data_IF_980424952659
#
_entry.id   IF_980424952659
#
_cell.length_a   1.000
_cell.length_b   1.000
_cell.length_c   1.000
_cell.angle_alpha   90.00
_cell.angle_beta   90.00
_cell.angle_gamma   90.00
#
_symmetry.space_group_name_H-M   'P 1'
#
loop_
_entity.id
_entity.type
_entity.pdbx_description
1 polymer ?
#
# COMPACT_ATOMS: atom_id res chain seq x y z
N UNK A 1 -1.29 7.91 -22.02
CA UNK A 1 -0.36 7.64 -20.92
C UNK A 1 -1.21 7.10 -19.85
N UNK A 2 -0.82 6.37 -19.24
CA UNK A 2 -1.68 5.94 -17.27
C UNK A 2 -1.05 6.95 -16.80
N UNK A 3 -1.72 7.21 -15.49
CA UNK A 3 -1.95 8.50 -14.68
C UNK A 3 -0.01 8.05 -13.67
N UNK A 4 -0.08 7.02 -13.66
CA UNK A 4 1.28 5.86 -12.87
C UNK A 4 2.94 6.49 -13.96
N UNK A 5 2.16 6.22 -15.52
CA UNK A 5 3.74 6.70 -16.39
C UNK A 5 3.65 8.27 -16.28
N UNK A 6 3.03 9.25 -16.03
CA UNK A 6 2.87 10.65 -15.95
C UNK A 6 3.12 10.92 -14.61
N UNK A 7 3.06 10.13 -13.49
CA UNK A 7 3.65 10.45 -11.92
C UNK A 7 5.19 10.08 -12.47
N UNK A 8 5.85 9.28 -12.90
CA UNK A 8 7.22 8.67 -13.19
C UNK A 8 7.85 9.70 -13.64
N UNK A 9 7.23 10.20 -14.90
CA UNK A 9 7.37 11.23 -15.56
C UNK A 9 8.18 12.71 -14.63
N UNK A 10 7.37 13.07 -13.67
CA UNK A 10 7.01 14.41 -12.79
C UNK A 10 8.35 13.65 -11.80
N UNK A 11 8.17 12.59 -10.95
CA UNK A 11 9.46 12.21 -9.97
C UNK A 11 10.79 12.55 -10.51
N UNK A 12 10.90 11.94 -12.19
CA UNK A 12 11.83 12.20 -12.81
C UNK A 12 12.72 13.61 -12.99
N UNK A 13 11.76 14.24 -13.24
CA UNK A 13 12.01 16.04 -13.68
C UNK A 13 12.15 16.86 -12.32
N UNK A 14 11.56 16.26 -11.36
CA UNK A 14 10.89 17.32 -10.12
C UNK A 14 12.39 17.45 -9.01
N UNK A 15 13.09 18.37 -8.59
CA UNK A 15 14.65 18.46 -7.68
C UNK A 15 13.78 17.73 -6.23
N UNK A 16 14.51 16.41 -5.32
CA UNK A 16 14.01 16.49 -4.56
C UNK A 16 14.64 17.00 -3.85
N UNK A 17 13.39 18.19 -3.03
CA UNK A 17 13.66 19.16 -1.19
C UNK A 17 12.61 18.02 -0.57
N UNK A 18 13.09 17.65 0.63
CA UNK A 18 12.77 17.60 1.61
C UNK A 18 12.14 18.33 2.75
N UNK A 19 11.11 17.69 3.70
CA UNK A 19 10.80 19.12 4.49
C UNK A 19 9.80 18.10 5.93
N UNK A 20 10.46 17.62 7.15
CA UNK A 20 9.76 17.49 8.18
C UNK A 20 8.23 17.95 8.40
N UNK A 21 7.24 17.05 8.50
CA UNK A 21 6.13 17.06 9.22
C UNK A 21 5.90 17.13 10.58
N UNK A 22 6.94 15.85 10.72
CA UNK A 22 6.64 15.83 12.48
C UNK A 22 7.73 15.16 12.47
N UNK A 23 7.74 14.10 13.75
CA UNK A 23 8.97 13.03 14.31
C UNK A 23 8.30 11.74 13.12
N UNK A 24 9.85 11.48 11.85
CA UNK A 24 9.93 10.58 11.56
C UNK A 24 8.98 10.75 10.41
N UNK A 25 8.18 11.97 9.71
CA UNK A 25 7.26 12.18 9.12
C UNK A 25 7.83 13.13 8.13
N UNK A 26 7.66 12.81 6.80
CA UNK A 26 8.75 13.77 5.60
C UNK A 26 7.92 13.74 4.60
N UNK A 27 7.71 15.31 3.72
CA UNK A 27 7.21 15.29 2.59
C UNK A 27 8.18 15.76 1.37
N UNK A 28 7.91 15.67 0.34
CA UNK A 28 8.96 16.32 -0.76
C UNK A 28 8.31 17.00 -1.69
N UNK A 29 9.20 18.07 -2.68
CA UNK A 29 8.78 18.90 -3.63
C UNK A 29 7.89 17.96 -4.43
N UNK A 30 8.07 16.03 -4.34
CA UNK A 30 7.60 15.61 -5.91
C UNK A 30 6.60 15.29 -5.80
N UNK A 31 6.18 14.92 -4.00
CA UNK A 31 5.04 14.06 -3.47
C UNK A 31 4.13 15.54 -3.91
N UNK A 32 4.08 16.32 -3.49
CA UNK A 32 3.54 17.60 -3.76
C UNK A 32 3.08 17.75 -5.22
N UNK A 33 4.11 17.71 -6.18
CA UNK A 33 3.97 17.83 -7.72
C UNK A 33 3.52 16.83 -7.99
N UNK A 34 3.47 15.51 -7.95
CA UNK A 34 2.96 14.38 -8.26
C UNK A 34 1.29 14.13 -7.95
N UNK A 35 1.08 14.88 -6.36
CA UNK A 35 -0.43 14.39 -6.15
C UNK A 35 -1.02 16.14 -7.11
N UNK A 36 -0.64 16.95 -7.54
CA UNK A 36 -1.53 18.05 -7.96
C UNK A 36 -1.26 17.66 -9.17
N UNK A 37 -0.62 16.57 -9.85
CA UNK A 37 -0.74 16.20 -11.42
C UNK A 37 -1.87 15.62 -11.16
N UNK A 38 -1.83 14.33 -10.54
CA UNK A 38 -2.87 13.18 -10.68
C UNK A 38 -4.25 13.49 -10.03
N UNK A 39 -4.06 14.58 -9.14
CA UNK A 39 -5.61 15.15 -8.61
C UNK A 39 -6.27 16.00 -10.17
N UNK A 40 -5.15 17.37 -10.69
CA UNK A 40 -6.16 17.35 -11.83
C UNK A 40 -6.42 16.84 -12.74
N UNK A 41 -5.32 15.51 -13.51
CA UNK A 41 -5.95 14.59 -14.23
C UNK A 41 -7.28 13.98 -13.70
N UNK A 42 -7.50 13.60 -12.55
CA UNK A 42 -9.10 13.63 -12.14
C UNK A 42 -9.82 14.01 -11.89
N UNK A 43 -9.65 14.97 -11.73
CA UNK A 43 -10.75 16.24 -12.03
C UNK A 43 -11.48 16.83 -13.50
N UNK A 44 -10.29 16.82 -13.87
CA UNK A 44 -10.70 16.96 -15.73
C UNK A 44 -11.44 16.16 -16.25
N UNK A 45 -11.27 14.60 -15.46
CA UNK A 45 -11.76 13.73 -15.70
C UNK A 45 -13.00 13.01 -15.49
N UNK A 46 -12.83 13.12 -14.04
CA UNK A 46 -14.05 12.60 -13.35
C UNK A 46 -14.63 13.93 -12.15
N UNK A 47 -15.20 14.78 -12.89
CA UNK A 47 -15.58 15.97 -11.72
C UNK A 47 -16.45 15.95 -11.39
N UNK A 48 -17.27 14.60 -11.00
CA UNK A 48 -18.18 13.72 -9.32
C UNK A 48 -17.76 12.98 -8.68
N UNK A 49 -16.07 12.90 -9.11
CA UNK A 49 -15.95 11.93 -8.19
C UNK A 49 -14.99 12.87 -6.72
N UNK A 50 -14.77 12.09 -5.32
CA UNK A 50 -14.13 12.71 -4.01
C UNK A 50 -12.71 12.27 -4.88
N UNK A 51 -11.82 13.03 -4.24
CA UNK A 51 -10.51 12.81 -4.09
C UNK A 51 -10.06 12.45 -2.53
N UNK A 52 -9.87 11.37 -2.09
CA UNK A 52 -8.99 11.10 -0.72
C UNK A 52 -7.12 11.07 -1.22
N UNK A 53 -6.66 11.73 -0.61
CA UNK A 53 -5.59 11.80 -0.60
C UNK A 53 -4.63 12.22 0.37
N UNK A 54 -3.14 11.89 0.42
CA UNK A 54 -2.33 12.43 1.63
C UNK A 54 -2.06 13.49 1.67
N UNK A 55 -1.54 14.34 1.14
CA UNK A 55 -1.40 15.49 1.07
C UNK A 55 -2.42 16.63 0.79
N UNK A 56 -3.45 16.87 -0.30
CA UNK A 56 -4.05 17.60 -0.37
C UNK A 56 -5.52 17.08 -0.49
N UNK A 57 -5.92 15.74 -0.12
CA UNK A 57 -6.95 15.62 0.57
C UNK A 57 -8.09 16.01 1.60
N UNK A 58 -9.68 16.33 1.03
CA UNK A 58 -10.39 17.33 2.09
C UNK A 58 -10.55 16.26 3.31
N UNK A 59 -10.63 15.24 3.29
CA UNK A 59 -11.13 13.70 4.62
C UNK A 59 -10.54 12.63 4.04
N UNK A 60 -9.94 12.36 5.29
CA UNK A 60 -9.89 11.15 5.28
C UNK A 60 -10.53 9.60 5.58
N UNK A 61 -11.80 9.97 4.86
CA UNK A 61 -13.22 9.48 4.44
C UNK A 61 -13.29 8.99 3.57
N UNK A 62 -13.42 7.75 2.83
CA UNK A 62 -13.96 6.93 1.66
C UNK A 62 -15.65 7.35 1.75
N UNK A 63 -16.04 7.95 0.40
CA UNK A 63 -17.15 7.53 -0.44
C UNK A 63 -17.07 6.69 -0.97
N UNK A 64 -18.91 6.77 -1.74
CA UNK A 64 -18.90 5.90 -2.28
C UNK A 64 -18.60 6.31 -3.80
N UNK A 65 -18.23 7.20 -4.47
CA UNK A 65 -17.20 7.48 -5.79
C UNK A 65 -16.18 8.28 -5.52
N UNK A 66 -14.95 7.70 -5.31
CA UNK A 66 -13.77 8.31 -5.09
C UNK A 66 -12.39 7.81 -5.49
N UNK A 67 -11.54 8.83 -5.69
CA UNK A 67 -9.98 8.43 -6.60
C UNK A 67 -9.82 8.30 -4.56
N UNK A 68 -8.67 7.44 -4.90
CA UNK A 68 -7.60 7.23 -2.92
C UNK A 68 -6.16 6.96 -3.92
N UNK A 69 -5.25 7.97 -3.33
CA UNK A 69 -4.34 8.60 -4.11
C UNK A 69 -2.98 8.51 -3.05
N UNK A 70 -2.06 8.12 -3.06
CA UNK A 70 -0.42 7.99 -2.55
C UNK A 70 0.63 8.66 -3.46
N UNK A 71 1.20 9.30 -3.50
CA UNK A 71 1.44 10.19 -4.26
C UNK A 71 2.87 9.95 -4.76
N UNK A 72 3.47 9.20 -3.23
CA UNK A 72 4.83 8.51 -3.17
C UNK A 72 5.17 7.98 -1.40
N UNK A 73 4.16 6.48 -1.74
CA UNK A 73 4.53 5.88 -0.47
C UNK A 73 5.93 5.47 -0.19
N UNK A 74 6.22 5.40 1.36
CA UNK A 74 7.35 5.10 1.37
C UNK A 74 8.28 7.01 1.21
N UNK A 75 7.73 8.09 1.20
CA UNK A 75 8.26 9.43 1.26
C UNK A 75 9.91 9.53 2.39
N UNK A 76 9.95 8.43 3.11
CA UNK A 76 11.47 8.46 3.65
C UNK A 76 12.55 7.69 2.89
N UNK A 77 12.18 6.70 2.85
CA UNK A 77 12.77 5.79 1.85
C UNK A 77 13.27 6.55 0.40
N UNK A 78 12.04 7.46 -0.63
CA UNK A 78 12.27 8.04 -1.40
C UNK A 78 13.51 9.19 -1.46
N UNK A 79 13.41 9.96 -0.43
CA UNK A 79 13.92 11.11 0.21
C UNK A 79 15.67 10.64 0.38
N UNK A 80 15.60 9.77 0.99
CA UNK A 80 16.84 8.32 1.04
C UNK A 80 17.79 8.00 0.35
N UNK A 81 17.11 8.05 -1.14
CA UNK A 81 17.38 7.52 -2.22
C UNK A 81 17.52 5.91 -2.41
N UNK A 82 16.95 5.45 -1.27
CA UNK A 82 16.43 3.97 -1.45
C UNK A 82 15.12 3.28 -2.20
N UNK A 83 15.33 2.24 -2.76
CA UNK A 83 14.25 2.06 -4.20
C UNK A 83 12.94 1.44 -3.07
N UNK A 84 12.45 1.18 -1.59
CA UNK A 84 11.36 0.69 -1.70
C UNK A 84 9.97 1.87 -1.48
N UNK A 85 9.86 2.31 -2.08
CA UNK A 85 9.00 3.64 -2.38
C UNK A 85 8.32 3.37 -3.71
N UNK A 86 6.95 3.46 -3.57
CA UNK A 86 5.98 3.27 -4.88
C UNK A 86 4.68 4.69 -4.85
N UNK A 87 3.99 4.58 -6.48
CA UNK A 87 2.96 5.65 -6.61
C UNK A 87 1.65 4.58 -5.91
N UNK A 88 0.49 5.21 -5.40
CA UNK A 88 -0.98 4.04 -5.09
C UNK A 88 -1.52 4.81 -5.65
N UNK A 89 -2.73 4.46 -6.91
CA UNK A 89 -3.95 4.97 -7.37
C UNK A 89 -5.12 4.05 -6.96
N UNK A 90 -6.42 4.04 -6.47
CA UNK A 90 -7.23 3.18 -6.29
C UNK A 90 -8.20 4.01 -6.75
N UNK A 91 -9.85 3.34 -7.71
CA UNK A 91 -10.83 4.07 -7.58
C UNK A 91 -12.03 3.31 -7.54
N UNK A 92 -13.21 3.87 -6.40
CA UNK A 92 -14.04 3.11 -5.76
C UNK A 92 -15.48 3.87 -6.69
N UNK A 93 -16.49 3.09 -6.90
CA UNK A 93 -17.38 2.98 -7.04
C UNK A 93 -18.42 2.81 -6.76
N UNK A 94 -19.44 2.76 -5.99
CA UNK A 94 -20.71 2.59 -5.34
C UNK A 94 -20.68 1.83 -4.17
N UNK A 95 -18.81 1.99 -3.34
CA UNK A 95 -18.88 1.91 -1.93
C UNK A 95 -18.03 0.65 -2.27
N UNK A 96 -17.38 0.43 -3.68
CA UNK A 96 -16.27 -0.68 -3.68
C UNK A 96 -14.94 -0.33 -4.16
N UNK A 97 -13.86 -0.91 -4.20
CA UNK A 97 -12.75 -0.29 -5.18
C UNK A 97 -12.89 -1.10 -6.03
N UNK A 98 -12.70 -0.85 -7.31
CA UNK A 98 -13.07 -1.30 -8.96
C UNK A 98 -11.60 -1.71 -9.23
N UNK A 99 -10.67 -1.11 -9.50
CA UNK A 99 -9.18 -1.12 -9.84
C UNK A 99 -8.78 -0.19 -8.90
N UNK A 100 -7.30 -0.77 -9.12
CA UNK A 100 -5.93 0.15 -8.42
C UNK A 100 -4.97 -0.22 -9.08
N UNK A 101 -4.09 0.69 -9.21
CA UNK A 101 -2.65 1.20 -9.68
C UNK A 101 -1.29 0.82 -8.06
N UNK A 102 -0.57 0.12 -8.26
CA UNK A 102 0.76 0.22 -7.64
C UNK A 102 1.49 0.21 -8.29
N UNK A 103 2.79 1.27 -8.28
CA UNK A 103 3.50 1.15 -9.44
C UNK A 103 4.90 1.63 -8.42
N UNK A 104 5.97 0.69 -8.81
CA UNK A 104 7.40 1.00 -8.27
C UNK A 104 8.22 0.83 -9.04
N UNK A 105 8.59 2.52 -9.47
CA UNK A 105 9.08 2.75 -10.54
C UNK A 105 11.01 2.53 -10.29
N UNK A 106 11.20 2.24 -8.98
CA UNK A 106 12.71 2.19 -8.84
C UNK A 106 13.08 0.76 -9.20
N UNK A 107 12.01 -0.78 -9.08
CA UNK A 107 12.33 -1.37 -9.29
C UNK A 107 11.86 -1.88 -10.77
N UNK A 108 10.97 -1.08 -11.91
CA UNK A 108 9.99 -1.31 -12.79
C UNK A 108 9.15 -2.58 -12.97
N UNK A 109 8.61 -1.77 -11.54
CA UNK A 109 6.76 -2.98 -11.32
C UNK A 109 6.39 -2.07 -11.53
N UNK A 110 5.34 -2.17 -12.32
CA UNK A 110 4.08 -1.99 -12.38
C UNK A 110 2.74 -2.72 -12.34
N UNK A 111 2.12 -2.43 -11.13
CA UNK A 111 1.05 -3.47 -10.80
C UNK A 111 -0.20 -2.93 -11.08
N UNK A 112 -1.43 -3.75 -11.44
CA UNK A 112 -2.52 -3.43 -11.84
C UNK A 112 -3.74 -3.99 -11.30
N UNK A 113 -4.64 -4.05 -10.87
CA UNK A 113 -5.80 -4.78 -10.54
C UNK A 113 -7.05 -4.30 -10.96
N UNK A 114 -8.26 -5.23 -11.15
CA UNK A 114 -9.60 -4.95 -11.75
C UNK A 114 -10.17 -6.50 -11.52
N UNK A 115 -11.66 -6.48 -11.35
CA UNK A 115 -12.16 -7.67 -11.13
C UNK A 115 -11.76 -8.78 -11.99
N UNK A 116 -11.02 -8.76 -12.59
CA UNK A 116 -10.55 -9.45 -13.94
C UNK A 116 -9.09 -10.36 -13.15
N UNK A 117 -8.63 -9.96 -11.81
CA UNK A 117 -7.32 -10.12 -11.30
C UNK A 117 -6.16 -9.29 -11.30
N UNK A 118 -5.09 -9.60 -10.60
CA UNK A 118 -4.29 -9.21 -10.38
C UNK A 118 -2.84 -9.06 -11.42
N UNK A 119 -2.43 -7.83 -11.75
CA UNK A 119 -1.44 -8.11 -12.67
C UNK A 119 0.21 -7.57 -12.41
N UNK A 120 1.24 -8.08 -12.63
CA UNK A 120 2.76 -7.34 -12.62
C UNK A 120 2.82 -7.17 -14.39
N UNK A 121 2.98 -5.69 -14.72
CA UNK A 121 3.60 -5.71 -16.15
C UNK A 121 3.05 -6.32 -17.16
N UNK A 122 1.58 -6.48 -17.04
CA UNK A 122 0.73 -6.92 -18.35
C UNK A 122 0.84 -8.93 -17.62
N UNK A 123 1.47 -9.14 -17.02
CA UNK A 123 1.21 -10.89 -17.03
C UNK A 123 0.63 -10.83 -15.22
N UNK A 124 -0.63 -11.46 -15.42
CA UNK A 124 -1.24 -12.07 -14.25
C UNK A 124 -0.39 -13.20 -13.03
N UNK A 125 -0.40 -12.46 -11.94
CA UNK A 125 0.02 -12.76 -10.61
C UNK A 125 -1.13 -13.34 -9.62
N UNK A 126 -0.72 -14.16 -8.61
CA UNK A 126 -1.56 -14.62 -7.49
C UNK A 126 -0.83 -14.58 -6.17
N UNK A 127 -1.25 -14.86 -5.00
CA UNK A 127 -0.15 -14.74 -4.09
C UNK A 127 0.65 -16.00 -3.99
N UNK A 128 1.22 -16.72 -2.80
CA UNK A 128 2.29 -17.70 -2.83
C UNK A 128 0.95 -18.87 -2.52
N UNK A 129 1.30 -19.98 -2.75
CA UNK A 129 1.04 -21.30 -1.97
C UNK A 129 1.64 -21.76 -0.75
N UNK A 130 2.87 -21.23 -0.14
CA UNK A 130 4.01 -21.37 0.46
C UNK A 130 3.08 -21.45 2.04
N UNK A 131 3.48 -22.08 2.90
CA UNK A 131 3.07 -21.80 4.73
C UNK A 131 4.01 -20.83 5.28
N UNK A 132 3.18 -20.10 5.77
CA UNK A 132 4.15 -19.54 7.31
C UNK A 132 5.58 -19.41 7.88
N UNK A 133 5.86 -21.11 7.87
CA UNK A 133 7.10 -21.43 8.24
C UNK A 133 8.38 -21.35 7.37
N UNK A 134 7.71 -21.46 6.09
CA UNK A 134 8.77 -21.25 4.99
C UNK A 134 8.71 -20.05 4.45
N UNK A 135 8.00 -19.21 4.25
CA UNK A 135 8.20 -17.79 3.84
C UNK A 135 7.97 -16.34 4.70
N UNK A 136 8.65 -15.47 4.11
CA UNK A 136 8.14 -14.21 4.91
C UNK A 136 7.01 -13.50 4.88
N UNK A 137 6.95 -12.98 6.21
CA UNK A 137 5.42 -11.82 5.98
C UNK A 137 5.81 -10.20 6.26
N UNK A 138 5.54 -9.70 6.19
CA UNK A 138 5.82 -8.01 6.74
C UNK A 138 5.40 -7.32 7.80
N UNK A 139 5.98 -6.54 8.27
CA UNK A 139 4.82 -5.36 9.31
C UNK A 139 5.62 -4.43 9.09
N UNK A 140 4.30 -2.90 8.66
CA UNK A 140 4.65 -1.58 8.36
C UNK A 140 3.89 -0.75 9.03
N UNK A 141 4.06 0.42 9.00
CA UNK A 141 3.29 1.52 9.90
C UNK A 141 3.99 1.87 11.53
N UNK A 142 3.17 2.87 11.42
CA UNK A 142 3.72 3.51 12.47
C UNK A 142 2.38 3.63 13.61
N UNK A 143 2.05 3.36 14.71
CA UNK A 143 0.93 4.02 15.79
C UNK A 143 0.96 3.23 17.16
N UNK A 144 0.30 2.83 17.91
CA UNK A 144 0.42 2.83 19.30
C UNK A 144 0.81 1.24 19.62
N UNK A 145 0.96 0.70 18.48
CA UNK A 145 1.14 -0.70 18.65
C UNK A 145 2.81 -0.86 18.67
N UNK A 146 2.98 -2.44 19.81
CA UNK A 146 4.22 -2.87 20.21
C UNK A 146 4.36 -3.81 18.86
N UNK A 147 5.19 -3.33 18.07
CA UNK A 147 5.78 -4.26 17.08
C UNK A 147 6.64 -5.33 17.43
N UNK A 148 7.57 -5.06 18.49
CA UNK A 148 8.42 -5.85 18.82
C UNK A 148 7.16 -7.19 19.59
N UNK A 149 6.52 -6.62 20.55
CA UNK A 149 5.66 -7.56 20.64
C UNK A 149 5.19 -8.74 19.62
N UNK A 150 4.03 -7.96 18.69
CA UNK A 150 4.06 -8.30 17.75
C UNK A 150 4.80 -9.95 16.73
N UNK A 151 6.02 -8.82 17.00
CA UNK A 151 7.17 -9.91 16.24
C UNK A 151 7.26 -11.23 16.73
N UNK A 152 7.19 -11.15 18.55
CA UNK A 152 7.26 -11.80 19.15
C UNK A 152 6.75 -12.83 19.26
N UNK A 153 5.49 -12.25 19.23
CA UNK A 153 4.42 -13.72 19.01
C UNK A 153 4.08 -14.19 17.67
N UNK A 154 4.31 -13.96 16.80
CA UNK A 154 4.73 -14.36 15.66
C UNK A 154 5.94 -15.67 15.67
N UNK A 155 6.78 -14.97 16.16
CA UNK A 155 8.07 -16.22 15.86
C UNK A 155 8.23 -17.42 16.47
N UNK A 156 7.36 -17.95 17.29
CA UNK A 156 7.63 -19.33 17.29
C UNK A 156 6.90 -20.80 15.58
N UNK A 157 6.35 -19.48 15.02
CA UNK A 157 5.47 -19.71 13.71
C UNK A 157 6.51 -19.88 12.46
N UNK A 158 7.08 -18.05 12.38
CA UNK A 158 7.77 -17.64 11.57
C UNK A 158 8.83 -16.73 11.62
N UNK A 159 10.31 -16.80 11.34
CA UNK A 159 11.13 -16.12 11.78
C UNK A 159 11.78 -14.87 10.69
N UNK A 160 10.91 -15.31 9.70
CA UNK A 160 11.51 -14.56 8.45
C UNK A 160 10.60 -13.57 8.23
N UNK A 161 10.89 -12.22 9.14
CA UNK A 161 10.36 -10.63 9.25
C UNK A 161 10.80 -9.95 7.65
N UNK A 162 10.04 -9.11 7.19
CA UNK A 162 10.59 -7.96 6.64
C UNK A 162 9.55 -6.64 7.22
N UNK A 163 10.50 -5.50 6.67
CA UNK A 163 10.07 -4.03 7.15
C UNK A 163 10.58 -3.32 5.83
N UNK A 164 9.74 -2.97 4.81
CA UNK A 164 10.05 -2.06 3.61
C UNK A 164 10.31 -0.91 3.97
N UNK A 165 9.80 -0.24 4.85
CA UNK A 165 8.69 1.15 5.05
C UNK A 165 8.16 1.79 4.26
N UNK A 166 7.47 1.09 3.22
CA UNK A 166 6.92 1.59 2.27
C UNK A 166 5.48 0.57 2.32
N UNK A 167 4.43 0.69 2.21
CA UNK A 167 3.41 -0.37 2.20
C UNK A 167 2.86 -1.07 0.56
N UNK A 168 2.76 0.08 0.20
CA UNK A 168 2.99 -0.19 -1.90
C UNK A 168 4.12 -1.73 -2.02
N UNK A 169 4.88 -1.56 -1.22
CA UNK A 169 6.07 -2.58 -1.91
C UNK A 169 5.67 -3.81 -0.92
N UNK A 170 5.21 -3.33 0.51
CA UNK A 170 4.65 -4.99 1.08
C UNK A 170 3.30 -5.87 0.39
N UNK A 171 2.44 -4.83 -0.27
CA UNK A 171 0.95 -5.67 -0.98
C UNK A 171 1.70 -6.17 -2.01
N UNK A 172 2.63 -5.04 -2.98
CA UNK A 172 3.15 -5.94 -3.94
C UNK A 172 3.99 -6.94 -3.60
N UNK A 173 4.80 -7.25 -2.62
CA UNK A 173 5.55 -8.14 -2.27
C UNK A 173 4.38 -9.81 -2.21
N UNK A 174 3.66 -9.20 -1.09
CA UNK A 174 2.47 -10.43 -0.73
C UNK A 174 1.68 -10.82 -2.27
N UNK A 175 1.02 -9.95 -3.18
CA UNK A 175 0.53 -10.40 -4.45
C UNK A 175 1.33 -10.95 -5.60
N UNK A 176 2.27 -10.81 -5.97
CA UNK A 176 3.31 -11.69 -6.44
C UNK A 176 3.93 -12.72 -5.74
N UNK A 177 3.05 -12.83 -4.55
CA UNK A 177 3.78 -14.55 -3.39
C UNK A 177 4.90 -14.46 -3.41
N UNK A 178 6.12 -13.38 -3.00
CA UNK A 178 7.23 -13.01 -2.64
C UNK A 178 7.18 -13.21 -0.91
N UNK A 179 6.01 -12.83 -0.44
CA UNK A 179 5.64 -12.56 0.90
C UNK A 179 3.97 -13.57 1.45
N UNK A 180 3.88 -14.33 2.67
CA UNK A 180 2.72 -14.95 2.40
C UNK A 180 1.67 -14.18 3.68
N UNK A 181 2.30 -12.97 3.75
CA UNK A 181 1.35 -11.98 4.82
C UNK A 181 2.00 -10.77 5.16
N UNK A 182 0.98 -10.23 5.32
CA UNK A 182 1.30 -8.29 5.54
C UNK A 182 0.48 -7.88 6.90
N UNK A 183 1.16 -7.19 7.50
CA UNK A 183 0.57 -6.31 8.92
C UNK A 183 0.05 -5.01 8.63
N UNK A 184 -0.32 -4.17 8.73
CA UNK A 184 -0.36 -2.66 9.05
C UNK A 184 -0.90 -2.42 9.63
N UNK A 185 0.03 -0.83 10.68
CA UNK A 185 -0.06 -0.93 11.92
C UNK A 185 -1.09 0.60 11.95
N UNK A 186 -1.43 1.21 10.82
CA UNK A 186 -2.57 2.23 10.85
C UNK A 186 -3.77 2.37 10.02
N UNK A 187 -4.26 3.16 9.85
CA UNK A 187 -5.43 3.21 9.05
C UNK A 187 -5.99 4.31 7.78
N UNK A 188 -4.75 4.63 7.27
CA UNK A 188 -4.91 5.65 6.86
C UNK A 188 -5.22 5.06 5.00
N UNK A 189 -6.49 5.60 4.61
CA UNK A 189 -7.25 5.16 3.00
C UNK A 189 -5.84 4.87 1.75
N UNK A 190 -5.20 5.87 2.28
CA UNK A 190 -4.54 5.97 0.67
C UNK A 190 -3.58 4.79 0.76
N UNK A 191 -2.60 4.62 2.24
CA UNK A 191 -1.38 3.73 2.49
C UNK A 191 -2.63 2.63 2.10
N UNK A 192 -3.67 1.86 2.59
CA UNK A 192 -4.43 0.56 2.49
C UNK A 192 -5.32 -0.08 1.44
N UNK A 193 -5.88 0.71 0.74
CA UNK A 193 -6.81 0.84 -0.46
C UNK A 193 -6.48 0.16 -1.57
N UNK A 194 -5.29 0.78 -1.75
CA UNK A 194 -4.96 0.92 -3.53
C UNK A 194 -4.04 -0.92 -3.51
N UNK A 195 -3.53 -0.87 -2.10
CA UNK A 195 -2.51 -2.25 -2.25
C UNK A 195 -3.43 -3.65 -1.59
N UNK A 196 -4.29 -3.24 -1.04
CA UNK A 196 -5.27 -4.03 -0.15
C UNK A 196 -5.99 -4.93 -1.73
N UNK A 197 -6.85 -3.76 -2.57
CA UNK A 197 -7.03 -4.11 -3.33
C UNK A 197 -6.77 -4.95 -4.62
N UNK A 198 -5.42 -4.88 -4.89
CA UNK A 198 -4.17 -5.60 -5.81
C UNK A 198 -4.08 -6.84 -4.85
N UNK A 199 -4.07 -7.11 -3.47
CA UNK A 199 -3.75 -8.23 -2.84
C UNK A 199 -5.00 -9.38 -3.39
N UNK A 200 -5.94 -8.34 -2.75
CA UNK A 200 -7.24 -9.79 -3.23
C UNK A 200 -7.54 -10.26 -4.23
N UNK A 201 -7.28 -9.04 -4.94
CA UNK A 201 -7.32 -9.74 -6.60
C UNK A 201 -6.21 -10.33 -7.27
N UNK A 202 -5.19 -10.83 -6.43
CA UNK A 202 -4.53 -11.80 -6.39
C UNK A 202 -4.76 -12.78 -5.79
N UNK A 203 -6.01 -13.04 -4.92
CA UNK A 203 -6.12 -14.10 -4.33
C UNK A 203 -5.90 -14.64 -2.54
N UNK A 204 -5.39 -13.00 -2.17
CA UNK A 204 -5.08 -12.66 -0.40
C UNK A 204 -6.32 -12.35 0.32
N UNK A 205 -6.05 -12.97 1.57
CA UNK A 205 -7.80 -12.56 2.61
C UNK A 205 -7.13 -11.73 3.23
N UNK A 206 -8.25 -10.85 4.10
CA UNK A 206 -7.86 -9.91 4.77
C UNK A 206 -9.09 -9.87 5.30
N UNK A 207 -8.78 -8.52 6.58
CA UNK A 207 -8.88 -7.77 7.47
C UNK A 207 -8.69 -6.82 7.96
N UNK A 208 -9.29 -5.76 8.11
CA UNK A 208 -9.13 -4.47 8.02
C UNK A 208 -9.97 -4.71 9.75
N UNK A 209 -9.39 -4.68 10.75
CA UNK A 209 -9.89 -4.44 12.21
C UNK A 209 -10.25 -3.49 12.54
N UNK A 210 -11.37 -3.36 13.49
CA UNK A 210 -11.78 -2.28 14.34
C UNK A 210 -10.89 -1.72 15.19
N UNK A 211 -9.80 -1.96 15.77
CA UNK A 211 -8.79 -1.68 16.24
C UNK A 211 -8.04 -0.36 15.49
N UNK A 212 -7.83 -0.67 14.27
CA UNK A 212 -6.52 0.06 13.55
C UNK A 212 -6.14 -0.10 13.20
N UNK A 213 -6.01 -1.65 12.44
CA UNK A 213 -4.99 -2.19 12.12
C UNK A 213 -5.76 -3.16 10.79
N UNK A 214 -4.80 -3.79 9.64
CA UNK A 214 -4.94 -4.39 8.88
C UNK A 214 -4.16 -5.48 8.81
N UNK A 215 -4.66 -6.68 8.47
CA UNK A 215 -4.00 -7.84 8.18
C UNK A 215 -4.59 -8.31 6.66
N UNK A 216 -3.64 -8.78 5.76
CA UNK A 216 -3.52 -9.53 4.60
C UNK A 216 -2.72 -10.63 4.12
N UNK A 217 -3.00 -12.02 4.01
CA UNK A 217 -2.78 -13.28 4.13
C UNK A 217 -2.84 -13.79 3.14
N UNK A 218 -1.85 -14.48 2.64
CA UNK A 218 -2.16 -15.66 1.48
C UNK A 218 -3.15 -16.71 1.83
N UNK A 219 -3.91 -17.21 2.89
CA UNK A 219 -4.50 -17.85 3.03
C UNK A 219 -5.00 -17.65 4.57
N UNK A 220 -6.34 -18.06 4.85
CA UNK A 220 -6.98 -17.99 5.89
C UNK A 220 -6.46 -18.50 7.21
N UNK A 221 -5.29 -19.69 6.79
CA UNK A 221 -4.32 -19.80 8.48
C UNK A 221 -3.62 -19.01 8.54
N UNK A 222 -2.74 -18.68 7.37
CA UNK A 222 -1.76 -17.36 7.55
C UNK A 222 -2.65 -16.18 8.23
N UNK A 223 -3.95 -15.74 7.90
CA UNK A 223 -4.77 -14.46 7.93
C UNK A 223 -5.07 -15.12 9.52
N UNK A 224 -5.31 -15.83 10.07
CA UNK A 224 -5.85 -16.02 11.48
C UNK A 224 -4.28 -15.84 12.61
N UNK A 225 -3.32 -16.53 11.91
CA UNK A 225 -1.87 -16.56 12.74
C UNK A 225 -1.19 -14.92 12.83
N UNK A 226 -1.61 -14.53 12.16
CA UNK A 226 -1.14 -12.78 12.14
C UNK A 226 -1.75 -11.73 12.84
N UNK A 227 -3.14 -12.29 12.71
CA UNK A 227 -4.28 -11.32 13.37
C UNK A 227 -3.78 -11.63 14.54
N UNK A 228 -4.26 -13.33 15.34
CA UNK A 228 -3.96 -13.63 16.55
C UNK A 228 -2.88 -12.81 16.89
N UNK A 229 -1.76 -12.46 16.50
CA UNK A 229 -0.65 -12.04 16.93
C UNK A 229 -0.44 -10.74 17.56
N UNK A 230 -1.65 -10.10 16.23
CA UNK A 230 -1.86 -8.75 16.91
C UNK A 230 -2.87 -8.41 18.14
N UNK A 231 -3.75 -9.16 17.59
CA UNK A 231 -4.45 -9.04 18.91
C UNK A 231 -4.35 -9.53 20.70
N UNK A 232 -3.14 -10.07 20.56
CA UNK A 232 -2.59 -10.58 21.92
C UNK A 232 -1.91 -9.16 22.42
N UNK A 233 -1.46 -8.15 21.76
CA UNK A 233 -0.76 -6.99 22.33
C UNK A 233 -1.77 -5.97 22.50
N UNK A 234 -3.08 -6.48 22.19
CA UNK A 234 -4.29 -5.44 22.89
C UNK A 234 -4.47 -5.64 23.89
#
# INVERSE_FOLDING_TARGET
>A
MSLAAEAEEIVAKTPVVAKEKGVGDVVTSVDTAVEKHIISRIREAYPDFDIVSEEFGSENRLTDNCFVVDPIDGTANFAGGQFNWGVQIAVRRNGKTVASVVDLPAVGELYFADETGAYLNGKRISVSEATAKNAPYTIDGWGDFDKPEIMKNVAPVTKRFRDFGAISVSFAALSKGATVGHVFLKDNPWDIVPGLFLAEMAGAKSVWDKDGFLVAANSEETLKLLHNAVKKTL
#
